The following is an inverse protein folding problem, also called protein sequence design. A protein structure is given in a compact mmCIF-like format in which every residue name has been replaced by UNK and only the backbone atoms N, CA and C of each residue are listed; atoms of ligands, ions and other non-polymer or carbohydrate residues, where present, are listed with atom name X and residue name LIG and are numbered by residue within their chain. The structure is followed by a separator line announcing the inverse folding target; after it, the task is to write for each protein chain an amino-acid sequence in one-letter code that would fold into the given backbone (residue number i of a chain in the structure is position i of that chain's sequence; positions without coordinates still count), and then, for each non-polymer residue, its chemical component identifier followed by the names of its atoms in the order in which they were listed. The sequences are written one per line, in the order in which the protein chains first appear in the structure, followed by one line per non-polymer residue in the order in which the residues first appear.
data_IF_314201083047
#
_entry.id   IF_314201083047
#
_cell.length_a   1.000
_cell.length_b   1.000
_cell.length_c   1.000
_cell.angle_alpha   90.00
_cell.angle_beta   90.00
_cell.angle_gamma   90.00
#
_symmetry.space_group_name_H-M   'P 1'
#
loop_
_entity.id
_entity.type
_entity.pdbx_description
1 polymer ?
#
# COMPACT_ATOMS: atom_id res chain seq x y z
N UNK A 1 -30.36 38.87 -9.31
CA UNK A 1 -29.24 39.82 -9.96
C UNK A 1 -27.80 38.71 -9.85
N UNK A 2 -27.40 38.41 -10.88
CA UNK A 2 -26.04 37.15 -10.94
C UNK A 2 -24.86 37.90 -10.60
N UNK A 3 -24.24 37.29 -9.56
CA UNK A 3 -22.56 37.46 -9.72
C UNK A 3 -22.17 36.56 -9.70
N UNK A 4 -20.83 36.53 -10.86
CA UNK A 4 -20.28 35.00 -11.49
C UNK A 4 -18.99 36.18 -10.79
N UNK A 5 -18.48 35.05 -10.12
CA UNK A 5 -16.86 35.18 -10.05
C UNK A 5 -15.91 33.26 -9.70
N UNK A 6 -15.71 32.72 -11.03
CA UNK A 6 -14.18 32.56 -10.99
C UNK A 6 -14.11 31.41 -10.79
N UNK A 7 -13.66 30.59 -11.77
CA UNK A 7 -13.01 29.60 -11.58
C UNK A 7 -11.87 29.29 -10.52
N UNK A 8 -11.11 28.51 -9.83
CA UNK A 8 -10.17 27.90 -9.45
C UNK A 8 -9.94 26.32 -9.72
N UNK A 9 -9.37 26.39 -10.59
CA UNK A 9 -8.58 24.95 -11.32
C UNK A 9 -7.35 24.84 -10.50
N UNK A 10 -7.68 23.58 -9.44
CA UNK A 10 -7.25 23.00 -8.53
C UNK A 10 -6.42 21.81 -8.98
N UNK A 11 -5.16 22.20 -10.19
CA UNK A 11 -4.50 21.28 -10.55
C UNK A 11 -3.81 20.53 -9.42
N UNK A 12 -4.27 19.18 -9.21
CA UNK A 12 -3.75 18.20 -8.29
C UNK A 12 -2.66 17.63 -8.77
N UNK A 13 -1.30 18.22 -8.34
CA UNK A 13 0.09 18.01 -9.04
C UNK A 13 0.20 16.57 -8.15
N UNK A 14 0.07 15.34 -8.99
CA UNK A 14 0.60 14.32 -8.53
C UNK A 14 1.86 14.26 -8.03
N UNK A 15 2.50 14.72 -6.95
CA UNK A 15 3.79 14.65 -6.70
C UNK A 15 4.61 13.25 -6.07
N UNK A 16 4.98 12.95 -7.87
CA UNK A 16 5.86 11.48 -7.71
C UNK A 16 6.99 11.93 -6.46
N UNK A 17 6.94 11.91 -4.92
CA UNK A 17 7.60 12.12 -3.58
C UNK A 17 8.59 10.58 -3.97
N UNK A 18 9.55 10.08 -4.89
CA UNK A 18 10.63 9.24 -4.86
C UNK A 18 11.65 9.91 -3.97
N UNK A 19 11.27 10.62 -2.70
CA UNK A 19 12.12 10.06 -1.76
C UNK A 19 12.75 9.07 -1.16
N UNK A 20 14.03 9.52 -1.91
CA UNK A 20 15.26 8.12 -0.86
C UNK A 20 14.50 7.84 0.25
N UNK A 21 14.14 6.55 0.40
CA UNK A 21 13.18 5.68 1.09
C UNK A 21 14.05 5.16 2.46
N UNK A 22 14.38 5.83 3.03
CA UNK A 22 15.21 4.64 4.33
C UNK A 22 14.57 3.22 4.78
N UNK A 23 15.38 2.36 4.18
CA UNK A 23 14.10 1.40 5.21
C UNK A 23 14.99 1.34 6.79
N UNK A 24 14.26 1.53 7.27
CA UNK A 24 14.51 1.65 9.28
C UNK A 24 14.87 0.20 9.42
N UNK A 25 16.17 0.21 10.36
CA UNK A 25 16.64 -1.16 10.90
C UNK A 25 16.10 -1.82 12.13
N UNK A 26 15.06 -0.92 12.35
CA UNK A 26 14.48 -1.46 13.49
C UNK A 26 12.71 -1.64 12.94
N UNK A 27 12.20 -2.03 11.72
CA UNK A 27 10.99 -1.74 11.69
C UNK A 27 10.92 -3.23 12.41
N UNK A 28 9.46 -3.79 12.80
CA UNK A 28 9.15 -4.91 13.55
C UNK A 28 8.69 -6.07 12.71
N UNK A 29 9.12 -7.49 13.49
CA UNK A 29 9.13 -9.00 12.31
C UNK A 29 7.64 -8.79 11.54
N UNK A 30 6.09 -8.36 12.09
CA UNK A 30 4.99 -8.39 11.18
C UNK A 30 5.65 -7.43 9.91
N UNK A 31 6.42 -6.19 9.70
CA UNK A 31 6.63 -5.83 8.81
C UNK A 31 7.18 -6.36 7.62
N UNK A 32 8.24 -7.01 8.36
CA UNK A 32 9.04 -7.78 7.06
C UNK A 32 9.05 -8.94 6.91
N UNK A 33 7.45 -9.63 7.73
CA UNK A 33 7.01 -10.82 7.33
C UNK A 33 5.28 -9.99 5.77
N UNK A 34 5.13 -8.87 6.02
CA UNK A 34 4.38 -8.18 5.16
C UNK A 34 5.01 -7.89 3.62
N UNK A 35 6.19 -7.19 4.04
CA UNK A 35 7.13 -7.30 3.05
C UNK A 35 7.44 -8.05 1.81
N UNK A 36 7.83 -9.40 3.12
CA UNK A 36 8.04 -10.64 1.89
C UNK A 36 7.07 -11.20 1.07
N UNK A 37 5.72 -11.21 1.75
CA UNK A 37 4.42 -11.87 1.73
C UNK A 37 3.96 -11.26 0.59
N UNK A 38 3.95 -9.86 0.58
CA UNK A 38 3.36 -9.02 0.12
C UNK A 38 4.04 -9.09 -1.70
N UNK A 39 5.27 -8.91 -1.20
CA UNK A 39 6.04 -8.62 -2.28
C UNK A 39 6.20 -10.40 -3.60
N UNK A 40 6.15 -11.59 -2.64
CA UNK A 40 6.08 -12.55 -3.32
C UNK A 40 4.88 -12.78 -3.95
N UNK A 41 3.62 -12.43 -3.81
CA UNK A 41 2.25 -12.68 -4.19
C UNK A 41 2.38 -11.68 -5.32
N UNK A 42 2.92 -10.41 -5.22
CA UNK A 42 2.88 -9.62 -6.16
C UNK A 42 3.65 -10.36 -7.56
N UNK A 43 4.89 -10.94 -7.09
CA UNK A 43 6.00 -11.07 -8.10
C UNK A 43 5.12 -12.73 -9.02
N UNK A 44 4.18 -13.14 -8.34
CA UNK A 44 3.48 -14.24 -8.85
C UNK A 44 2.32 -14.19 -9.53
N UNK A 45 1.86 -12.80 -9.81
CA UNK A 45 1.00 -12.19 -11.03
C UNK A 45 1.29 -11.11 -11.80
N UNK A 46 2.23 -10.21 -11.20
CA UNK A 46 2.76 -9.05 -12.08
C UNK A 46 4.30 -9.28 -12.14
N UNK A 47 4.97 -10.20 -12.20
CA UNK A 47 6.23 -10.37 -12.31
C UNK A 47 7.12 -9.31 -11.07
N UNK A 48 8.51 -9.08 -11.51
CA UNK A 48 9.59 -9.08 -9.84
C UNK A 48 8.41 -7.61 -9.49
N UNK A 49 8.46 -7.21 -8.54
CA UNK A 49 8.15 -5.93 -7.42
C UNK A 49 9.72 -5.81 -6.81
N UNK A 50 9.78 -4.44 -6.74
CA UNK A 50 10.81 -3.65 -5.46
C UNK A 50 9.78 -3.11 -4.68
N UNK A 51 10.16 -4.11 -3.12
CA UNK A 51 8.80 -3.43 -2.04
C UNK A 51 9.72 -2.59 -1.03
N UNK A 52 9.26 -1.81 -0.48
CA UNK A 52 9.89 -0.93 0.51
C UNK A 52 8.71 -0.78 1.44
N UNK A 53 9.20 -0.74 3.14
CA UNK A 53 7.86 0.13 4.18
C UNK A 53 8.92 1.08 4.92
N UNK A 54 7.60 2.23 4.96
CA UNK A 54 7.85 3.54 5.68
C UNK A 54 7.02 3.35 7.37
N UNK A 55 7.43 3.81 8.20
CA UNK A 55 7.15 3.90 9.06
C UNK A 55 5.92 5.52 9.04
N UNK A 56 4.91 5.62 9.20
CA UNK A 56 4.11 6.48 9.31
C UNK A 56 4.07 7.52 10.38
N UNK A 57 3.53 6.43 11.28
CA UNK A 57 3.30 6.55 12.93
C UNK A 57 3.45 5.56 13.91
N UNK A 58 3.49 5.45 15.07
CA UNK A 58 3.46 4.83 16.20
C UNK A 58 2.80 3.30 15.37
N UNK A 59 1.49 3.59 15.04
CA UNK A 59 0.60 2.77 14.63
C UNK A 59 0.36 2.03 13.40
N UNK A 60 0.99 2.92 12.48
CA UNK A 60 0.70 2.52 10.80
C UNK A 60 2.34 2.72 10.26
N UNK A 61 2.46 1.50 9.04
CA UNK A 61 3.28 1.35 8.29
C UNK A 61 2.86 1.77 7.09
N UNK A 62 3.35 2.46 5.89
CA UNK A 62 2.98 1.86 4.75
C UNK A 62 4.22 1.21 4.07
N UNK A 63 3.75 -0.11 3.53
CA UNK A 63 4.05 -0.78 2.23
C UNK A 63 4.20 -0.32 0.91
N UNK A 64 4.99 -0.11 0.27
CA UNK A 64 4.99 0.14 -1.43
C UNK A 64 5.83 -0.39 -2.14
N UNK A 65 5.13 -1.30 -3.13
CA UNK A 65 5.94 -2.22 -3.79
C UNK A 65 5.44 -1.44 -5.35
N UNK A 66 6.29 -1.59 -6.03
CA UNK A 66 6.57 -1.03 -7.92
C UNK A 66 6.98 -1.84 -8.42
N UNK A 67 6.45 -1.82 -9.61
CA UNK A 67 6.73 -2.63 -10.88
C UNK A 67 7.05 -1.87 -12.09
N UNK A 68 7.85 -1.49 -12.31
CA UNK A 68 9.26 -0.25 -12.81
C UNK A 68 8.12 -0.41 -14.06
N UNK A 69 8.57 -1.83 -15.18
CA UNK A 69 8.14 -2.00 -16.22
C UNK A 69 6.69 -1.84 -16.73
N UNK A 70 5.92 -1.88 -15.75
CA UNK A 70 4.58 -1.76 -15.98
C UNK A 70 3.76 -0.47 -15.33
N UNK A 71 4.54 0.37 -14.73
CA UNK A 71 4.27 1.82 -14.07
C UNK A 71 3.45 1.38 -13.55
N UNK A 72 3.28 0.34 -12.47
CA UNK A 72 2.17 -0.13 -11.60
C UNK A 72 3.00 -0.10 -9.95
N UNK A 73 2.03 0.72 -9.01
CA UNK A 73 2.76 0.63 -7.80
C UNK A 73 1.42 0.56 -6.86
N UNK A 74 1.78 -0.26 -5.96
CA UNK A 74 0.85 -0.65 -4.98
C UNK A 74 1.05 -0.54 -3.60
N UNK A 75 0.22 0.41 -3.05
CA UNK A 75 0.24 0.92 -1.93
C UNK A 75 -0.30 0.53 -0.72
N UNK A 76 0.02 -0.57 0.71
CA UNK A 76 -0.68 -0.70 1.51
C UNK A 76 -0.31 -0.05 2.98
N UNK A 77 -1.51 0.12 3.67
CA UNK A 77 -1.49 0.69 5.15
C UNK A 77 -1.23 -1.53 5.47
N UNK A 78 0.04 -0.93 6.78
CA UNK A 78 0.56 -2.38 7.07
C UNK A 78 0.50 -2.21 8.94
N UNK A 79 -0.83 -3.11 9.27
CA UNK A 79 -0.79 -2.84 10.45
C UNK A 79 -0.37 -4.29 11.42
N UNK A 80 -0.14 -4.55 12.61
CA UNK A 80 0.01 -5.34 13.31
C UNK A 80 -1.61 -6.13 13.73
N UNK A 81 -1.64 -7.81 13.24
CA UNK A 81 -2.77 -8.60 13.22
C UNK A 81 -3.92 -8.11 14.50
N UNK A 82 -3.89 -7.93 15.56
CA UNK A 82 -4.49 -7.52 16.88
C UNK A 82 -5.21 -6.18 16.07
N UNK A 83 -4.73 -5.17 15.17
CA UNK A 83 -5.69 -4.25 14.62
C UNK A 83 -6.77 -4.56 13.50
N UNK A 84 -6.83 -6.00 13.33
CA UNK A 84 -7.58 -6.51 12.11
C UNK A 84 -9.27 -6.55 12.44
N UNK A 85 -10.42 -5.86 11.96
CA UNK A 85 -11.62 -5.86 12.38
C UNK A 85 -11.79 -7.37 12.40
N UNK A 86 -11.68 -8.23 11.72
CA UNK A 86 -12.04 -9.80 11.57
C UNK A 86 -10.55 -10.66 11.80
N UNK A 87 -10.95 -12.19 11.91
CA UNK A 87 -9.58 -12.99 11.94
C UNK A 87 -8.43 -12.86 10.86
N UNK A 88 -7.54 -12.84 11.36
CA UNK A 88 -6.04 -12.78 10.23
C UNK A 88 -5.29 -13.99 11.06
N UNK A 89 -4.74 -14.98 10.07
CA UNK A 89 -3.59 -16.05 10.06
C UNK A 89 -2.56 -15.61 10.26
N UNK A 90 -2.19 -14.15 10.16
CA UNK A 90 -1.10 -13.83 9.82
C UNK A 90 -0.62 -12.84 10.75
N UNK A 91 0.63 -12.79 10.64
CA UNK A 91 0.81 -11.87 11.92
C UNK A 91 0.95 -10.01 11.65
N UNK A 92 0.42 -9.79 10.41
CA UNK A 92 -0.35 -8.58 9.96
C UNK A 92 -1.17 -8.53 9.42
N UNK A 93 -2.07 -7.75 9.37
CA UNK A 93 -3.38 -6.66 8.58
C UNK A 93 -3.15 -5.36 7.42
N UNK A 94 -3.45 -5.54 6.67
CA UNK A 94 -3.32 -4.86 4.98
C UNK A 94 -4.60 -4.02 4.61
N UNK A 95 -4.08 -2.71 4.54
CA UNK A 95 -5.52 -1.81 3.90
C UNK A 95 -4.48 -1.50 2.75
N UNK A 96 -5.70 -1.65 1.68
CA UNK A 96 -4.93 -1.04 -0.11
C UNK A 96 -5.62 0.44 0.10
N UNK A 97 -4.28 1.10 -0.17
CA UNK A 97 -4.16 2.84 -0.33
C UNK A 97 -4.66 2.91 -1.66
N UNK A 98 -4.26 2.42 -2.69
CA UNK A 98 -4.48 3.27 -4.15
C UNK A 98 -5.32 2.25 -4.90
N UNK A 99 -5.56 2.20 -6.55
CA UNK A 99 -6.16 1.74 -6.80
C UNK A 99 -5.68 0.44 -7.43
N UNK A 100 -4.50 0.60 -7.64
CA UNK A 100 -3.94 -0.70 -8.40
C UNK A 100 -3.58 -1.72 -6.99
N UNK A 101 -3.47 -1.46 -5.62
CA UNK A 101 -3.23 -2.23 -4.19
C UNK A 101 -4.76 -2.60 -4.45
N UNK A 102 -6.10 -2.69 -4.34
CA UNK A 102 -7.34 -2.73 -4.49
C UNK A 102 -7.55 -3.35 -5.51
N UNK A 103 -7.38 -3.31 -6.47
CA UNK A 103 -7.10 -4.20 -7.77
C UNK A 103 -6.52 -5.77 -7.27
N UNK A 104 -5.27 -4.98 -6.81
CA UNK A 104 -4.76 -7.00 -7.07
C UNK A 104 -4.77 -7.36 -5.42
N UNK A 105 -5.84 -7.19 -4.37
CA UNK A 105 -6.58 -7.99 -3.39
C UNK A 105 -7.22 -8.64 -4.31
N UNK A 106 -7.62 -8.48 -5.35
CA UNK A 106 -9.02 -9.67 -5.96
C UNK A 106 -8.28 -10.73 -7.01
N UNK A 107 -6.57 -10.10 -6.96
CA UNK A 107 -5.89 -11.14 -7.93
C UNK A 107 -5.02 -12.43 -7.47
N UNK A 108 -4.92 -13.00 -7.95
CA UNK A 108 -4.20 -14.61 -8.10
C UNK A 108 -3.73 -14.88 -6.24
N UNK A 109 -2.65 -14.79 -5.73
CA UNK A 109 -2.23 -15.41 -4.63
C UNK A 109 -2.54 -13.70 -3.26
N UNK A 110 -2.59 -12.79 -4.05
CA UNK A 110 -3.56 -11.83 -2.88
C UNK A 110 -4.62 -11.80 -2.56
N UNK A 111 -5.66 -12.28 -3.08
CA UNK A 111 -6.58 -12.83 -2.30
C UNK A 111 -6.77 -13.81 -0.99
N UNK A 112 -5.33 -14.35 -0.57
CA UNK A 112 -5.49 -14.76 0.44
C UNK A 112 -4.56 -14.16 1.45
N UNK A 113 -4.93 -12.40 1.12
CA UNK A 113 -3.96 -11.98 2.30
C UNK A 113 -5.07 -11.18 3.09
N UNK A 114 -6.49 -11.10 2.56
CA UNK A 114 -7.42 -10.95 3.14
C UNK A 114 -7.16 -9.26 3.20
N UNK A 115 -7.02 -8.72 2.35
CA UNK A 115 -6.21 -7.12 2.11
C UNK A 115 -7.73 -6.49 2.49
N UNK A 116 -8.20 -5.48 2.90
CA UNK A 116 -9.08 -4.08 3.27
C UNK A 116 -9.16 -3.58 1.80
N UNK A 117 -9.78 -3.34 1.04
CA UNK A 117 -10.25 -2.46 0.33
C UNK A 117 -11.10 -1.30 0.25
N UNK A 118 -11.53 -1.32 1.68
CA UNK A 118 -12.48 -0.58 1.76
C UNK A 118 -12.47 0.77 2.36
N UNK A 119 -10.87 0.50 3.05
CA UNK A 119 -10.71 1.74 4.45
C UNK A 119 -9.60 2.71 3.25
N UNK A 120 -9.82 3.20 2.30
CA UNK A 120 -9.50 4.12 1.74
C UNK A 120 -9.99 5.49 1.46
#
# INVERSE_FOLDING_TARGET
MKKIMVLALVVVAAGAAAGARYVSNDAPEYIHSAEARVGSYLTSDYGRVDCNSIKINDERWELDCTHKTRGKTFQFAVYPSEKAPYGVSRSFYLEAINDDARQSAEQGLMRYLQINTQAG
#
